data_IF_735832677696
#
_entry.id   IF_735832677696
#
_cell.length_a   1.000
_cell.length_b   1.000
_cell.length_c   1.000
_cell.angle_alpha   90.00
_cell.angle_beta   90.00
_cell.angle_gamma   90.00
#
_symmetry.space_group_name_H-M   'P 1'
#
loop_
_entity.id
_entity.type
_entity.pdbx_description
1 polymer ?
#
# COMPACT_ATOMS: atom_id res chain seq x y z
N UNK A 1 5.87 -12.25 -19.23
CA UNK A 1 5.14 -12.45 -20.14
C UNK A 1 5.59 -13.28 -20.92
N UNK A 2 5.33 -14.78 -21.94
CA UNK A 2 6.67 -16.03 -22.77
C UNK A 2 6.97 -14.99 -24.02
N UNK A 3 8.06 -15.61 -23.98
CA UNK A 3 9.11 -15.59 -25.09
C UNK A 3 8.40 -15.70 -26.69
N UNK A 4 7.39 -16.53 -25.99
CA UNK A 4 6.06 -17.32 -27.03
C UNK A 4 5.58 -16.03 -28.41
N UNK A 5 5.05 -15.11 -26.76
CA UNK A 5 4.24 -14.07 -27.27
C UNK A 5 4.85 -12.93 -28.17
N UNK A 6 5.84 -12.60 -27.39
CA UNK A 6 6.41 -11.32 -28.14
C UNK A 6 7.10 -12.05 -29.79
N UNK A 7 7.47 -12.66 -29.81
CA UNK A 7 7.58 -13.80 -31.06
C UNK A 7 6.41 -13.88 -32.28
N UNK A 8 5.09 -13.94 -31.77
CA UNK A 8 4.23 -14.11 -32.83
C UNK A 8 3.30 -13.25 -32.51
N UNK A 9 2.94 -12.29 -31.75
CA UNK A 9 2.04 -10.80 -32.03
C UNK A 9 2.93 -9.71 -32.28
N UNK A 10 3.99 -9.30 -32.10
CA UNK A 10 4.60 -8.24 -32.58
C UNK A 10 4.23 -8.17 -34.55
N UNK A 11 5.16 -9.15 -35.17
CA UNK A 11 4.70 -9.53 -36.61
C UNK A 11 3.46 -9.34 -36.95
N UNK A 12 2.64 -10.04 -35.72
CA UNK A 12 1.35 -10.14 -36.84
C UNK A 12 0.70 -8.62 -36.40
N UNK A 13 0.77 -7.69 -35.44
CA UNK A 13 0.44 -6.67 -35.50
C UNK A 13 1.28 -5.80 -36.95
N UNK A 14 2.60 -5.91 -36.70
CA UNK A 14 3.47 -5.16 -38.02
C UNK A 14 2.58 -5.83 -38.90
N UNK A 15 2.04 -6.62 -39.55
CA UNK A 15 1.29 -7.13 -40.93
C UNK A 15 -0.21 -6.37 -40.85
N UNK A 16 -0.32 -6.26 -39.72
CA UNK A 16 -1.66 -5.36 -39.46
C UNK A 16 -1.50 -3.90 -39.59
N UNK A 17 -0.72 -3.24 -39.07
CA UNK A 17 -0.10 -1.75 -39.16
C UNK A 17 -0.07 -1.33 -40.68
N UNK A 18 0.65 -2.24 -41.30
CA UNK A 18 0.66 -2.18 -42.57
C UNK A 18 0.04 -2.79 -43.59
N UNK A 19 -0.85 -3.50 -43.40
CA UNK A 19 -2.02 -3.65 -43.94
C UNK A 19 -3.27 -2.08 -44.78
N UNK A 20 -3.16 -1.81 -42.21
CA UNK A 20 -3.67 -0.65 -42.65
C UNK A 20 -3.24 0.68 -43.49
N UNK A 21 -1.75 0.29 -42.89
CA UNK A 21 -1.58 1.70 -43.87
C UNK A 21 -1.67 1.47 -45.11
N UNK A 22 -1.66 0.96 -46.30
CA UNK A 22 -1.90 0.12 -47.90
C UNK A 22 -3.38 0.22 -47.81
N UNK A 23 -3.99 0.48 -46.66
CA UNK A 23 -5.87 0.55 -47.23
C UNK A 23 -5.75 2.28 -47.05
N UNK A 24 -4.83 3.10 -46.19
CA UNK A 24 -4.88 4.32 -46.13
C UNK A 24 -4.82 4.83 -47.82
N UNK A 25 -3.57 4.47 -48.28
CA UNK A 25 -2.94 4.86 -49.36
C UNK A 25 -3.21 4.62 -50.23
N UNK A 26 -4.01 3.45 -50.35
CA UNK A 26 -5.21 3.06 -52.02
C UNK A 26 -5.95 4.01 -51.48
N UNK A 27 -6.74 4.23 -50.54
CA UNK A 27 -7.51 5.29 -50.47
C UNK A 27 -7.29 6.74 -50.77
N UNK A 28 -6.26 6.74 -50.78
CA UNK A 28 -5.72 8.55 -51.14
C UNK A 28 -5.31 9.06 -52.32
N UNK A 29 -6.71 9.31 -53.12
CA UNK A 29 -6.79 10.17 -54.31
C UNK A 29 -6.02 11.69 -54.35
N UNK A 30 -5.29 11.71 -55.62
CA UNK A 30 -4.84 12.97 -55.03
C UNK A 30 -5.96 14.64 -54.94
N UNK A 31 -5.54 15.47 -54.42
CA UNK A 31 -6.06 16.40 -54.45
C UNK A 31 -6.71 16.41 -53.00
N UNK A 32 -6.76 16.95 -51.53
CA UNK A 32 -7.30 18.16 -51.01
C UNK A 32 -6.08 18.79 -50.42
N UNK A 33 -6.49 19.90 -49.73
CA UNK A 33 -5.58 20.51 -49.11
C UNK A 33 -5.65 19.57 -47.11
N UNK A 34 -4.75 19.75 -46.32
CA UNK A 34 -4.28 19.10 -45.52
C UNK A 34 -3.67 20.06 -44.36
N UNK A 35 -4.43 21.02 -43.60
CA UNK A 35 -3.93 21.86 -42.57
C UNK A 35 -5.41 22.86 -42.42
N UNK A 36 -6.30 22.72 -42.31
CA UNK A 36 -7.66 23.09 -41.75
C UNK A 36 -8.87 22.62 -41.09
N UNK A 37 -8.57 21.88 -40.38
CA UNK A 37 -9.22 20.98 -39.27
C UNK A 37 -9.21 20.53 -38.25
N UNK A 38 -7.97 21.05 -37.52
CA UNK A 38 -7.31 21.13 -36.01
C UNK A 38 -7.45 22.33 -35.29
N UNK A 39 -8.30 23.54 -35.87
CA UNK A 39 -8.80 24.45 -35.19
C UNK A 39 -9.85 24.52 -33.96
N UNK A 40 -11.01 23.55 -34.87
CA UNK A 40 -12.26 23.56 -34.15
C UNK A 40 -12.78 22.65 -33.44
N UNK A 41 -11.45 22.10 -32.20
CA UNK A 41 -11.85 20.91 -31.25
C UNK A 41 -11.79 20.97 -30.02
N UNK A 42 -10.47 22.24 -30.12
CA UNK A 42 -9.99 22.55 -28.28
C UNK A 42 -10.68 23.67 -27.87
N UNK A 43 -11.56 24.74 -28.44
CA UNK A 43 -12.76 25.75 -28.27
C UNK A 43 -14.10 25.61 -27.32
N UNK A 44 -13.59 24.02 -26.70
CA UNK A 44 -14.83 24.18 -25.90
C UNK A 44 -14.74 23.06 -24.61
N UNK A 45 -13.54 23.22 -23.76
CA UNK A 45 -12.74 22.81 -22.92
C UNK A 45 -12.44 24.01 -22.10
N UNK A 46 -13.16 24.87 -21.85
CA UNK A 46 -12.99 26.16 -20.93
C UNK A 46 -14.29 26.73 -19.38
N UNK A 47 -15.10 25.97 -20.20
CA UNK A 47 -16.41 26.00 -18.92
C UNK A 47 -16.76 25.05 -18.04
N UNK A 48 -15.33 24.52 -17.32
CA UNK A 48 -15.75 23.69 -15.66
C UNK A 48 -14.69 24.33 -14.84
N UNK A 49 -14.71 25.83 -14.78
CA UNK A 49 -14.30 25.82 -13.39
C UNK A 49 -15.22 25.27 -12.09
N UNK A 50 -14.11 24.49 -11.89
CA UNK A 50 -13.90 23.97 -10.10
C UNK A 50 -13.76 24.91 -9.39
N UNK A 51 -14.97 24.70 -7.82
CA UNK A 51 -14.15 26.01 -7.08
C UNK A 51 -13.52 25.59 -6.16
N UNK A 52 -12.23 27.08 -6.45
CA UNK A 52 -11.32 26.37 -5.29
C UNK A 52 -11.48 27.48 -4.01
N UNK A 53 -12.50 26.87 -2.87
CA UNK A 53 -12.10 27.55 -1.49
C UNK A 53 -10.77 27.10 -0.79
N UNK A 54 -9.55 27.94 -1.03
CA UNK A 54 -8.99 28.25 -0.02
C UNK A 54 -8.36 29.68 0.26
N UNK A 55 -7.68 30.46 1.21
CA UNK A 55 -7.16 31.73 1.59
C UNK A 55 -6.01 32.08 1.11
N UNK A 56 -5.12 33.04 0.80
CA UNK A 56 -4.66 33.93 1.21
C UNK A 56 -2.78 33.88 0.33
N UNK A 57 -2.34 34.92 -0.24
CA UNK A 57 -0.87 35.13 -0.38
C UNK A 57 0.06 34.72 -1.57
N UNK A 58 0.83 35.63 -2.22
CA UNK A 58 1.02 36.93 -3.10
C UNK A 58 2.54 37.29 -2.96
N UNK A 59 2.93 37.88 -4.03
CA UNK A 59 4.03 38.32 -4.58
C UNK A 59 4.45 36.89 -5.34
N UNK A 60 5.21 37.53 -7.11
CA UNK A 60 6.33 38.01 -7.38
C UNK A 60 7.78 38.14 -6.93
N UNK A 61 8.85 37.59 -7.56
CA UNK A 61 9.03 38.38 -8.95
C UNK A 61 10.26 37.50 -9.80
N UNK A 62 10.28 37.66 -11.35
CA UNK A 62 11.41 37.35 -11.60
C UNK A 62 12.55 37.97 -11.65
N UNK A 63 13.59 37.97 -12.57
CA UNK A 63 14.45 36.80 -13.41
C UNK A 63 15.74 36.77 -12.86
N UNK A 64 16.73 35.98 -13.49
CA UNK A 64 18.09 36.18 -14.35
C UNK A 64 18.38 35.72 -15.25
N UNK A 65 19.45 36.30 -16.27
CA UNK A 65 19.71 35.45 -17.83
C UNK A 65 21.05 34.65 -17.80
N UNK A 66 21.05 33.87 -18.73
CA UNK A 66 22.65 33.35 -19.53
C UNK A 66 23.60 33.91 -19.64
N UNK A 67 25.06 34.08 -20.30
CA UNK A 67 25.62 32.73 -20.42
C UNK A 67 27.03 32.60 -19.54
N UNK A 68 28.42 32.39 -20.42
CA UNK A 68 28.94 31.81 -21.63
C UNK A 68 29.89 31.08 -21.94
N UNK A 69 29.48 29.76 -22.26
CA UNK A 69 30.59 29.31 -23.49
C UNK A 69 32.36 28.71 -22.79
N UNK A 70 32.52 27.82 -23.40
CA UNK A 70 33.73 26.54 -23.47
C UNK A 70 35.22 27.54 -23.71
N UNK A 71 36.89 27.26 -24.08
CA UNK A 71 36.95 25.69 -23.74
C UNK A 71 37.98 24.99 -23.42
N UNK A 72 38.01 23.54 -22.71
CA UNK A 72 38.85 22.64 -23.01
C UNK A 72 40.65 22.87 -23.07
N UNK A 73 41.64 21.85 -22.41
CA UNK A 73 42.86 21.62 -21.99
C UNK A 73 42.52 20.27 -20.32
N UNK A 74 42.69 20.01 -20.66
CA UNK A 74 43.40 18.20 -21.36
C UNK A 74 43.99 17.18 -20.17
N UNK A 75 43.45 15.65 -20.25
CA UNK A 75 43.76 14.62 -19.45
C UNK A 75 45.28 14.42 -18.73
N UNK A 76 45.60 13.63 -17.77
CA UNK A 76 45.44 12.56 -17.35
C UNK A 76 44.34 13.20 -15.83
N UNK A 77 43.37 11.79 -15.87
CA UNK A 77 43.45 10.51 -15.81
C UNK A 77 44.01 9.34 -14.76
N UNK A 78 43.78 9.66 -13.51
CA UNK A 78 43.89 7.77 -12.53
C UNK A 78 42.79 8.09 -11.69
N UNK A 79 41.57 8.25 -11.88
CA UNK A 79 40.49 7.54 -10.63
C UNK A 79 39.62 7.35 -11.04
N UNK A 80 39.32 6.96 -12.29
CA UNK A 80 37.91 5.63 -13.02
C UNK A 80 37.66 4.34 -12.77
N UNK A 81 38.26 3.94 -11.05
CA UNK A 81 38.07 2.86 -10.40
C UNK A 81 36.81 2.78 -9.42
N UNK A 82 36.42 4.04 -8.62
CA UNK A 82 35.73 3.95 -7.60
C UNK A 82 34.47 4.39 -7.38
N UNK A 83 34.04 5.02 -8.30
CA UNK A 83 32.53 5.83 -8.66
C UNK A 83 31.22 4.46 -8.83
N UNK A 84 31.94 3.54 -9.61
CA UNK A 84 31.46 2.29 -10.04
C UNK A 84 30.80 1.08 -8.84
N UNK A 85 31.51 1.30 -7.47
CA UNK A 85 30.80 0.25 -6.26
C UNK A 85 29.97 1.18 -5.98
N UNK A 86 29.82 2.33 -5.77
CA UNK A 86 28.88 3.01 -5.19
C UNK A 86 27.51 3.16 -5.21
N UNK A 87 27.63 3.63 -7.06
CA UNK A 87 25.99 3.53 -7.20
C UNK A 87 25.56 2.35 -6.95
N UNK A 88 26.23 1.17 -6.52
CA UNK A 88 25.60 -0.52 -6.46
C UNK A 88 25.46 -0.44 -5.07
N UNK A 89 25.89 -0.19 -4.14
CA UNK A 89 25.21 -0.46 -2.93
C UNK A 89 24.26 0.58 -2.21
N UNK A 90 24.33 1.63 -3.54
CA UNK A 90 22.48 2.75 -3.20
C UNK A 90 21.88 2.08 -3.69
N UNK A 91 21.71 1.25 -5.10
CA UNK A 91 20.75 0.55 -5.85
C UNK A 91 20.27 -1.13 -5.09
N UNK A 92 21.44 -1.62 -3.56
CA UNK A 92 20.30 -1.92 -2.79
C UNK A 92 19.75 -1.98 -1.58
N UNK A 93 20.59 -0.84 -1.04
CA UNK A 93 19.79 0.03 -0.09
C UNK A 93 18.74 0.77 -0.15
N UNK A 94 18.00 0.82 -1.89
CA UNK A 94 16.93 0.88 -1.79
C UNK A 94 15.80 -0.25 -2.25
N UNK A 95 16.37 -1.48 -2.87
CA UNK A 95 15.64 -2.55 -2.63
C UNK A 95 15.37 -3.06 -1.40
N UNK A 96 16.23 -2.72 -0.43
CA UNK A 96 15.74 -3.31 1.18
C UNK A 96 14.80 -2.38 1.55
N UNK A 97 14.83 -1.12 1.57
CA UNK A 97 13.27 0.33 1.93
C UNK A 97 12.06 -0.16 1.02
N UNK A 98 11.99 -1.16 -0.29
CA UNK A 98 11.06 -1.40 -0.91
C UNK A 98 10.23 -1.90 -0.76
N UNK A 99 10.15 -3.19 0.27
CA UNK A 99 9.28 -3.50 1.36
C UNK A 99 9.24 -2.94 2.54
N UNK A 100 9.54 -1.76 3.55
CA UNK A 100 9.50 -1.86 4.63
C UNK A 100 7.85 -1.56 4.82
N UNK A 101 7.13 -2.74 5.43
CA UNK A 101 5.53 -3.11 5.94
C UNK A 101 5.07 -2.05 6.29
N UNK A 102 3.59 -1.98 6.01
CA UNK A 102 2.81 -0.82 6.82
C UNK A 102 2.64 -1.39 8.22
N UNK A 103 2.66 -0.28 9.07
CA UNK A 103 2.47 -0.83 10.54
C UNK A 103 0.51 -1.46 10.92
N UNK A 104 1.60 -3.15 11.67
CA UNK A 104 0.45 -3.68 11.62
C UNK A 104 -0.29 -4.45 10.33
N UNK A 105 0.39 -4.75 9.44
CA UNK A 105 0.40 -6.23 8.42
C UNK A 105 1.39 -6.80 8.19
N UNK A 106 1.28 -7.68 7.44
CA UNK A 106 2.37 -8.57 7.50
C UNK A 106 2.09 -9.37 6.15
N UNK A 107 2.95 -10.38 5.20
CA UNK A 107 3.10 -11.14 4.24
C UNK A 107 3.24 -12.62 5.46
N UNK A 108 2.62 -13.53 4.89
CA UNK A 108 2.93 -15.04 5.31
C UNK A 108 4.20 -15.40 4.32
N UNK A 109 4.51 -16.10 4.79
CA UNK A 109 6.29 -16.18 4.06
C UNK A 109 5.95 -17.95 3.21
N UNK A 110 4.80 -18.10 3.85
CA UNK A 110 4.75 -19.90 2.96
C UNK A 110 4.05 -19.69 2.03
N UNK A 111 2.73 -19.07 2.26
CA UNK A 111 1.25 -18.88 1.78
C UNK A 111 1.28 -17.28 0.47
N UNK A 112 2.53 -16.21 0.63
CA UNK A 112 2.62 -15.18 0.39
C UNK A 112 1.10 -14.50 0.14
N UNK A 113 0.10 -14.57 1.02
CA UNK A 113 -0.73 -13.97 1.62
C UNK A 113 -1.03 -13.11 2.31
N UNK A 114 -1.19 -11.62 1.96
CA UNK A 114 -1.34 -10.40 2.93
C UNK A 114 -2.12 -10.49 4.09
N UNK A 115 -1.85 -10.26 5.24
CA UNK A 115 -2.57 -10.15 6.44
C UNK A 115 -2.65 -8.51 6.72
N UNK A 116 -3.66 -7.77 6.95
CA UNK A 116 -3.81 -6.33 7.87
C UNK A 116 -4.51 -6.38 8.93
N UNK A 117 -4.15 -6.45 9.86
CA UNK A 117 -4.37 -5.85 11.06
C UNK A 117 -4.58 -4.62 12.01
N UNK A 118 -4.83 -3.84 11.05
CA UNK A 118 -4.84 -2.48 11.26
C UNK A 118 -6.45 -2.30 11.81
N UNK A 119 -7.13 -2.46 11.48
CA UNK A 119 -8.70 -2.59 11.98
C UNK A 119 -8.96 -3.03 13.60
N UNK A 120 -7.85 -3.90 13.71
CA UNK A 120 -8.26 -4.37 15.13
C UNK A 120 -7.38 -3.09 15.90
N UNK A 121 -6.76 -2.17 15.60
CA UNK A 121 -6.12 -1.15 15.91
C UNK A 121 -6.70 0.27 16.00
N UNK A 122 -6.34 1.06 16.36
CA UNK A 122 -6.57 2.56 17.23
C UNK A 122 -5.85 3.19 15.64
N UNK A 123 -5.23 2.94 15.15
CA UNK A 123 -4.54 3.48 13.70
C UNK A 123 -5.34 3.78 12.97
N UNK A 124 -6.47 2.32 12.35
CA UNK A 124 -7.52 2.26 11.44
C UNK A 124 -8.61 3.20 12.24
N UNK A 125 -9.04 3.88 13.15
CA UNK A 125 -10.13 4.45 13.63
C UNK A 125 -9.72 5.51 14.24
N UNK A 126 -9.01 6.46 13.54
CA UNK A 126 -8.83 8.11 14.32
C UNK A 126 -8.30 7.79 14.96
N UNK A 127 -7.00 7.26 16.10
CA UNK A 127 -6.64 7.36 17.04
C UNK A 127 -7.30 6.69 17.96
N UNK A 128 -8.73 6.46 18.20
CA UNK A 128 -9.57 6.05 19.07
C UNK A 128 -9.23 4.34 19.61
N UNK A 129 -8.36 4.74 20.73
CA UNK A 129 -7.97 3.64 21.38
C UNK A 129 -8.79 2.79 21.70
N UNK A 130 -8.74 1.16 20.86
CA UNK A 130 -9.76 -0.18 21.11
C UNK A 130 -9.47 -0.99 22.19
N UNK A 131 -9.51 -0.32 22.80
CA UNK A 131 -9.28 -1.66 24.23
C UNK A 131 -10.33 -3.04 23.93
N UNK A 132 -9.33 -4.23 23.61
CA UNK A 132 -10.05 -5.75 23.61
C UNK A 132 -9.90 -5.80 24.80
N UNK A 133 -11.07 -6.67 25.69
CA UNK A 133 -11.05 -7.01 27.16
C UNK A 133 -10.94 -8.80 26.96
N UNK A 134 -9.87 -9.10 27.89
CA UNK A 134 -9.94 -10.50 27.91
C UNK A 134 -9.96 -11.09 29.34
N UNK A 135 -10.44 -12.38 30.13
CA UNK A 135 -11.03 -12.66 31.42
C UNK A 135 -10.12 -13.59 31.80
N UNK A 136 -9.24 -13.57 32.22
CA UNK A 136 -8.41 -14.45 32.94
C UNK A 136 -9.10 -15.19 33.97
N UNK A 137 -9.77 -16.43 33.58
CA UNK A 137 -10.57 -17.68 34.37
C UNK A 137 -9.90 -18.27 35.71
N UNK A 138 -8.63 -18.41 35.15
CA UNK A 138 -7.21 -19.24 36.06
C UNK A 138 -7.05 -18.29 36.78
N UNK A 139 -6.63 -16.84 36.30
CA UNK A 139 -6.05 -16.10 37.33
C UNK A 139 -6.84 -14.77 38.22
N UNK A 140 -8.00 -14.83 37.96
CA UNK A 140 -9.12 -14.33 38.42
C UNK A 140 -8.94 -12.68 37.92
N UNK A 141 -8.31 -12.44 36.76
CA UNK A 141 -7.76 -10.80 36.46
C UNK A 141 -8.65 -10.60 34.96
N UNK A 142 -9.43 -9.24 34.88
CA UNK A 142 -9.54 -9.12 33.91
C UNK A 142 -8.07 -8.14 33.33
N UNK A 143 -8.19 -8.29 31.96
CA UNK A 143 -6.57 -8.33 31.13
C UNK A 143 -7.45 -7.25 29.94
N UNK A 144 -7.00 -5.50 29.68
CA UNK A 144 -7.15 -5.09 28.31
C UNK A 144 -6.18 -4.96 27.87
N UNK A 145 -6.07 -5.06 26.45
CA UNK A 145 -4.93 -5.45 25.24
C UNK A 145 -5.52 -4.44 24.35
N UNK A 146 -4.50 -3.47 23.19
CA UNK A 146 -4.52 -3.21 22.29
C UNK A 146 -4.29 -3.71 21.04
N UNK A 147 -4.09 -4.10 20.06
CA UNK A 147 -3.49 -4.79 18.71
C UNK A 147 -2.80 -3.51 18.65
N UNK A 148 -1.42 -3.71 17.91
CA UNK A 148 -0.67 -2.86 17.42
C UNK A 148 -0.92 -1.31 17.38
N UNK A 149 -1.47 -0.97 18.76
CA UNK A 149 -1.65 0.50 19.41
C UNK A 149 -2.36 0.16 20.97
N UNK A 150 -1.93 1.45 21.44
CA UNK A 150 -2.26 1.79 23.34
C UNK A 150 -3.67 1.70 23.20
N UNK A 151 -4.02 0.64 24.64
CA UNK A 151 -5.60 0.85 24.66
C UNK A 151 -5.86 1.74 25.65
N UNK A 152 -5.03 2.43 26.25
CA UNK A 152 -5.28 3.59 27.59
C UNK A 152 -5.81 4.82 26.64
N UNK A 153 -7.13 5.08 26.94
CA UNK A 153 -7.72 5.91 26.19
C UNK A 153 -7.42 7.56 26.29
N UNK A 154 -7.42 7.55 28.09
CA UNK A 154 -6.71 9.08 28.62
C UNK A 154 -5.50 9.09 29.18
N UNK A 155 -5.82 10.74 29.72
CA UNK A 155 -4.45 11.10 30.62
C UNK A 155 -4.32 10.32 32.12
N UNK A 156 -4.24 9.31 32.10
CA UNK A 156 -3.77 8.92 33.72
C UNK A 156 -2.49 9.45 33.87
N UNK A 157 -2.39 10.73 33.95
CA UNK A 157 -1.27 11.65 34.19
C UNK A 157 -0.45 11.34 35.99
N UNK A 158 -1.31 10.80 36.38
CA UNK A 158 -0.79 10.67 37.86
C UNK A 158 -0.07 9.75 37.75
N UNK A 159 1.34 10.13 38.18
CA UNK A 159 2.52 8.94 38.42
C UNK A 159 2.22 7.28 39.03
N UNK A 160 1.31 7.83 40.15
CA UNK A 160 1.35 6.93 41.26
C UNK A 160 0.44 5.72 40.69
N UNK A 161 -0.50 6.05 39.79
CA UNK A 161 -1.39 4.58 39.71
C UNK A 161 -0.65 3.29 38.81
N UNK A 162 0.58 3.59 37.99
CA UNK A 162 0.92 2.77 36.74
C UNK A 162 2.07 2.14 38.01
N UNK A 163 1.93 0.69 38.32
CA UNK A 163 3.29 -0.01 39.15
C UNK A 163 4.42 0.01 38.03
N UNK A 164 5.71 0.25 38.53
CA UNK A 164 7.38 0.67 37.88
C UNK A 164 6.98 1.50 37.13
N UNK A 165 6.50 2.72 37.59
CA UNK A 165 6.71 3.84 36.69
C UNK A 165 6.77 3.45 35.11
N UNK A 166 6.46 2.75 34.02
CA UNK A 166 6.59 2.32 32.89
C UNK A 166 5.76 3.77 32.10
N UNK A 167 6.47 4.02 30.66
CA UNK A 167 5.72 4.75 29.85
C UNK A 167 4.62 4.56 29.73
N UNK A 168 3.17 5.22 30.13
CA UNK A 168 1.55 4.80 29.77
C UNK A 168 1.32 5.17 28.18
N UNK A 169 2.49 5.53 27.49
CA UNK A 169 1.88 6.07 26.05
C UNK A 169 2.27 4.56 24.95
N UNK A 170 3.30 4.35 25.90
CA UNK A 170 3.54 2.51 25.06
C UNK A 170 3.14 1.69 25.93
N UNK A 171 1.90 1.27 26.62
CA UNK A 171 1.51 0.50 27.50
C UNK A 171 0.77 -0.53 26.25
N UNK A 172 0.88 -1.85 25.40
CA UNK A 172 0.10 -2.50 24.80
C UNK A 172 -1.11 -3.16 25.56
N UNK A 173 -0.31 -3.76 26.94
CA UNK A 173 -1.44 -4.44 27.89
C UNK A 173 -1.35 -4.54 28.76
N UNK A 174 -2.65 -4.42 29.85
CA UNK A 174 -2.79 -3.88 31.43
C UNK A 174 -3.78 -5.00 32.04
N UNK A 175 -3.41 -4.92 33.28
CA UNK A 175 -4.38 -5.69 33.94
C UNK A 175 -4.41 -4.48 35.37
N UNK A 176 -5.84 -4.70 36.08
CA UNK A 176 -5.45 -4.07 37.62
C UNK A 176 -5.36 -5.13 38.65
N UNK A 177 -4.29 -4.62 39.61
CA UNK A 177 -4.38 -5.26 40.72
C UNK A 177 -5.05 -5.09 41.47
N UNK A 178 -5.97 -6.54 42.31
CA UNK A 178 -6.77 -5.89 43.46
C UNK A 178 -6.45 -5.82 44.61
N UNK A 179 -5.21 -6.00 44.69
CA UNK A 179 -4.65 -5.54 46.10
C UNK A 179 -4.26 -4.39 46.07
N UNK A 180 -3.19 -3.72 45.38
CA UNK A 180 -2.71 -2.73 44.92
C UNK A 180 -3.57 -1.08 44.43
N UNK A 181 -4.71 -1.32 43.67
CA UNK A 181 -5.37 -1.02 43.03
C UNK A 181 -4.78 -0.14 41.77
N UNK A 182 -3.85 -0.51 41.26
CA UNK A 182 -2.61 -0.09 40.24
C UNK A 182 -2.62 -0.91 39.01
N UNK A 183 -2.61 0.14 37.58
CA UNK A 183 -2.21 -0.51 36.49
C UNK A 183 -1.27 -1.79 36.24
N UNK A 184 -1.07 -2.49 35.98
CA UNK A 184 0.42 -3.26 36.01
C UNK A 184 0.53 -3.54 34.65
N UNK A 185 1.20 -3.03 33.73
CA UNK A 185 1.69 -3.40 32.54
C UNK A 185 2.23 -4.43 32.19
N UNK A 186 1.66 -4.72 31.13
CA UNK A 186 2.14 -6.83 30.72
C UNK A 186 3.01 -6.74 29.34
N UNK A 187 2.88 -5.49 29.01
CA UNK A 187 4.05 -5.32 27.75
C UNK A 187 3.57 -3.92 27.03
N UNK A 188 4.88 -3.51 26.31
CA UNK A 188 4.87 -2.43 25.11
C UNK A 188 3.93 -3.07 24.35
N UNK A 189 3.59 -1.94 23.12
CA UNK A 189 2.80 -2.32 22.19
C UNK A 189 4.07 -2.39 21.06
N UNK A 190 3.96 -3.61 20.20
CA UNK A 190 4.75 -3.90 19.19
C UNK A 190 3.56 -3.77 18.06
N UNK A 191 4.31 -2.98 16.51
CA UNK A 191 3.26 -3.05 15.34
C UNK A 191 3.84 -3.57 14.57
N UNK A 192 5.01 -5.04 14.43
CA UNK A 192 5.26 -5.60 14.02
C UNK A 192 5.15 -6.97 13.86
N UNK A 193 3.84 -7.47 13.32
CA UNK A 193 3.50 -9.27 13.73
C UNK A 193 4.34 -10.17 13.08
N UNK A 194 4.83 -11.01 13.61
CA UNK A 194 6.03 -12.40 13.06
C UNK A 194 5.06 -13.73 12.36
N UNK A 195 5.23 -13.91 11.82
CA UNK A 195 5.07 -15.56 11.73
C UNK A 195 5.84 -16.61 12.53
N UNK A 196 5.27 -17.50 13.34
CA UNK A 196 5.81 -18.65 14.63
C UNK A 196 5.46 -19.57 13.88
N UNK A 197 6.38 -20.40 13.14
CA UNK A 197 5.95 -21.61 12.38
C UNK A 197 4.44 -21.30 11.38
N UNK A 198 3.55 -21.45 11.99
CA UNK A 198 1.95 -22.03 11.12
C UNK A 198 1.39 -20.52 11.84
N UNK A 199 1.50 -19.87 12.97
CA UNK A 199 1.18 -19.46 13.81
C UNK A 199 1.34 -17.84 13.22
N UNK A 200 0.60 -16.86 13.42
CA UNK A 200 1.12 -15.44 13.15
C UNK A 200 1.23 -14.71 14.57
N UNK A 201 1.97 -14.15 15.30
CA UNK A 201 2.08 -13.75 16.50
C UNK A 201 2.37 -12.37 16.86
N UNK A 202 2.34 -11.81 17.48
CA UNK A 202 2.49 -10.58 17.98
C UNK A 202 3.21 -10.20 19.67
N UNK A 203 4.15 -9.68 19.69
CA UNK A 203 5.01 -9.77 21.02
C UNK A 203 4.68 -8.68 21.72
N UNK A 204 4.74 -8.26 22.81
CA UNK A 204 4.71 -7.00 23.83
C UNK A 204 5.48 -7.21 25.01
N UNK A 205 6.75 -7.02 24.95
CA UNK A 205 8.08 -6.62 26.13
C UNK A 205 8.07 -5.31 26.76
N UNK A 206 8.70 -5.54 28.07
CA UNK A 206 9.33 -4.35 28.67
C UNK A 206 8.00 -4.10 29.30
N UNK A 207 7.16 -4.80 29.89
CA UNK A 207 5.87 -4.35 31.16
C UNK A 207 6.30 -3.99 32.08
N UNK A 208 5.81 -3.83 33.32
CA UNK A 208 6.24 -3.99 34.41
C UNK A 208 6.39 -4.82 35.09
N UNK A 209 7.92 -5.29 36.40
CA UNK A 209 8.33 -6.00 36.88
C UNK A 209 7.40 -7.47 37.30
N UNK A 210 7.97 -8.52 37.14
CA UNK A 210 7.39 -9.81 37.77
C UNK A 210 7.99 -10.00 38.92
N UNK A 211 8.08 -11.14 39.99
CA UNK A 211 8.26 -11.79 41.04
C UNK A 211 9.74 -12.61 40.69
N UNK A 212 9.54 -12.91 39.37
CA UNK A 212 10.78 -13.97 39.16
C UNK A 212 12.39 -13.03 38.42
N UNK A 213 13.20 -13.57 39.02
CA UNK A 213 14.57 -13.19 38.82
C UNK A 213 15.27 -14.22 37.74
N UNK A 214 15.86 -13.35 36.69
CA UNK A 214 16.53 -14.60 36.03
C UNK A 214 18.01 -14.94 36.96
N UNK A 215 18.35 -16.20 37.19
CA UNK A 215 19.17 -17.32 37.76
C UNK A 215 20.80 -16.75 37.58
N UNK A 216 21.04 -16.20 35.93
CA UNK A 216 22.23 -15.94 35.42
C UNK A 216 22.36 -14.18 35.81
N UNK A 217 22.03 -13.43 36.44
CA UNK A 217 22.06 -11.84 35.97
C UNK A 217 21.48 -11.31 37.48
N UNK A 218 20.89 -12.28 38.09
CA UNK A 218 20.30 -11.74 39.43
C UNK A 218 19.18 -10.29 39.42
N UNK A 219 18.75 -10.57 37.85
CA UNK A 219 17.82 -9.59 37.67
C UNK A 219 16.42 -9.87 37.20
N UNK A 220 15.50 -8.95 38.09
CA UNK A 220 13.63 -9.49 37.86
C UNK A 220 13.60 -9.10 36.71
N UNK A 221 12.48 -10.04 36.27
CA UNK A 221 12.24 -10.19 34.81
C UNK A 221 11.26 -9.29 34.81
N UNK A 222 10.96 -8.81 33.07
CA UNK A 222 9.90 -7.75 32.90
C UNK A 222 9.03 -8.66 32.43
N UNK A 223 7.76 -8.36 32.77
CA UNK A 223 6.20 -8.69 32.00
C UNK A 223 6.11 -8.38 30.30
N UNK A 224 5.85 -9.58 29.82
CA UNK A 224 5.76 -9.73 28.48
C UNK A 224 3.98 -11.08 28.12
N UNK A 225 3.93 -10.03 26.81
CA UNK A 225 2.52 -10.98 26.26
C UNK A 225 2.79 -10.89 24.86
N UNK A 226 2.18 -12.18 24.75
CA UNK A 226 2.31 -13.03 23.36
C UNK A 226 0.91 -12.66 22.57
N UNK A 227 0.35 -12.38 21.95
CA UNK A 227 -1.24 -12.54 21.20
C UNK A 227 -0.86 -13.35 20.27
N UNK A 228 -1.39 -14.69 20.47
CA UNK A 228 -1.41 -15.46 19.04
C UNK A 228 -2.72 -15.34 18.13
N UNK A 229 -3.22 -14.82 16.91
CA UNK A 229 -3.91 -14.36 15.60
C UNK A 229 -4.59 -15.92 15.36
N UNK A 230 -5.27 -16.02 15.23
CA UNK A 230 -6.33 -16.99 14.15
C UNK A 230 -7.23 -16.69 13.43
N UNK A 231 -7.01 -16.65 12.45
CA UNK A 231 -7.95 -16.37 10.87
C UNK A 231 -9.07 -17.42 11.40
N UNK A 232 -10.72 -16.58 11.54
CA UNK A 232 -11.89 -16.46 11.89
C UNK A 232 -12.54 -16.42 10.36
N UNK A 233 -12.88 -17.11 9.73
CA UNK A 233 -13.83 -16.89 8.38
C UNK A 233 -15.17 -16.56 7.95
N UNK A 234 -15.51 -17.11 9.26
CA UNK A 234 -17.56 -17.13 9.56
C UNK A 234 -17.65 -16.04 10.81
N UNK A 235 -16.71 -15.55 11.68
CA UNK A 235 -17.12 -14.94 12.37
C UNK A 235 -17.75 -13.32 12.31
N UNK A 236 -18.54 -13.17 11.93
CA UNK A 236 -19.48 -11.69 11.97
C UNK A 236 -19.68 -10.89 12.78
N UNK A 237 -18.92 -11.18 14.16
CA UNK A 237 -18.96 -10.44 15.13
C UNK A 237 -17.69 -9.78 15.10
N UNK A 238 -17.09 -8.59 15.62
CA UNK A 238 -16.38 -8.12 16.35
C UNK A 238 -15.60 -9.30 16.66
N UNK A 239 -13.72 -9.02 16.45
CA UNK A 239 -12.71 -10.00 16.79
C UNK A 239 -12.52 -10.13 18.35
N UNK A 240 -12.53 -11.27 18.82
CA UNK A 240 -12.83 -12.02 19.98
C UNK A 240 -11.18 -12.07 20.77
N UNK A 241 -11.02 -12.08 21.86
CA UNK A 241 -8.95 -11.75 22.44
C UNK A 241 -9.80 -12.91 23.23
N UNK A 242 -9.15 -14.08 23.60
CA UNK A 242 -9.45 -15.03 24.76
C UNK A 242 -7.88 -15.30 25.63
N UNK A 243 -8.17 -15.27 26.74
CA UNK A 243 -6.70 -15.32 28.06
C UNK A 243 -6.51 -17.15 27.43
N UNK A 244 -4.96 -17.25 27.18
CA UNK A 244 -4.92 -18.92 26.88
C UNK A 244 -4.21 -19.58 28.63
N UNK A 245 -3.49 -18.41 29.34
CA UNK A 245 -2.69 -18.74 30.15
C UNK A 245 -1.47 -17.89 30.59
N UNK A 246 -0.77 -17.78 31.73
CA UNK A 246 0.14 -16.99 31.94
C UNK A 246 1.26 -18.25 32.39
N UNK A 247 2.53 -17.92 32.49
CA UNK A 247 3.93 -18.53 33.06
C UNK A 247 4.40 -17.62 33.64
N UNK A 248 5.07 -18.27 35.18
CA UNK A 248 5.51 -17.44 36.27
C UNK A 248 4.94 -15.69 36.33
N UNK A 249 3.70 -15.54 36.30
CA UNK A 249 2.99 -13.99 36.81
C UNK A 249 3.96 -13.65 35.53
N UNK A 250 4.41 -14.07 34.53
CA UNK A 250 5.14 -12.99 34.06
C UNK A 250 5.75 -12.73 32.33
N UNK A 251 4.93 -14.35 32.12
CA UNK A 251 4.61 -14.17 30.54
C UNK A 251 3.19 -14.41 30.20
N UNK A 252 2.50 -13.56 29.69
CA UNK A 252 1.19 -13.92 29.59
C UNK A 252 0.93 -14.34 27.62
N UNK A 253 -0.25 -15.20 27.76
CA UNK A 253 -0.25 -15.60 26.39
C UNK A 253 -2.14 -15.51 26.10
N UNK A 254 -2.59 -14.61 25.05
CA UNK A 254 -4.19 -15.07 24.31
C UNK A 254 -3.81 -15.40 22.82
N UNK A 255 -5.13 -15.89 22.62
CA UNK A 255 -5.88 -15.80 21.04
C UNK A 255 -6.73 -14.61 20.74
N UNK A 256 -6.57 -14.22 19.81
CA UNK A 256 -7.08 -13.26 19.10
C UNK A 256 -7.60 -13.91 17.64
N UNK A 257 -9.25 -14.27 17.68
CA UNK A 257 -9.90 -14.56 16.84
C UNK A 257 -10.44 -13.43 16.33
N UNK A 258 -10.22 -13.42 14.61
CA UNK A 258 -10.62 -12.30 13.61
C UNK A 258 -11.00 -12.77 12.23
N UNK A 259 -11.58 -12.04 11.74
CA UNK A 259 -11.89 -12.27 10.07
C UNK A 259 -10.25 -11.44 9.39
N UNK A 260 -10.13 -10.29 10.34
CA UNK A 260 -8.94 -9.75 9.84
C UNK A 260 -7.66 -10.37 10.43
N UNK A 261 -7.42 -11.44 10.63
CA UNK A 261 -6.43 -12.11 11.08
C UNK A 261 -5.92 -13.33 9.73
N UNK A 262 -7.11 -13.47 8.50
CA UNK A 262 -7.31 -14.24 7.58
C UNK A 262 -6.61 -13.61 6.80
N UNK A 263 -5.33 -14.49 5.42
CA UNK A 263 -4.50 -13.80 4.27
C UNK A 263 -6.02 -13.23 3.24
N UNK A 264 -5.89 -12.30 3.01
CA UNK A 264 -6.62 -11.80 1.61
C UNK A 264 -5.40 -11.96 0.61
N UNK A 265 -6.54 -12.27 -0.47
CA UNK A 265 -6.14 -12.54 -1.69
C UNK A 265 -4.87 -11.03 -2.10
N UNK A 266 -3.79 -11.73 -2.93
CA UNK A 266 -3.09 -10.21 -3.20
C UNK A 266 -3.80 -9.42 -3.87
N UNK A 267 -4.03 -8.28 -3.74
CA UNK A 267 -4.45 -7.12 -4.82
C UNK A 267 -4.27 -7.49 -6.24
N UNK A 268 -5.55 -8.29 -7.16
CA UNK A 268 -5.39 -8.40 -8.41
C UNK A 268 -4.77 -7.29 -9.51
N UNK A 269 -4.05 -7.39 -10.02
CA UNK A 269 -3.46 -5.91 -10.65
C UNK A 269 -4.83 -5.61 -11.69
N UNK A 270 -5.69 -4.59 -11.94
CA UNK A 270 -6.86 -4.56 -12.23
C UNK A 270 -6.36 -4.23 -13.68
N UNK A 271 -5.48 -3.67 -14.02
CA UNK A 271 -4.74 -3.41 -14.90
C UNK A 271 -5.25 -4.18 -16.28
N UNK A 272 -5.34 -5.28 -15.93
CA UNK A 272 -6.00 -6.27 -16.82
C UNK A 272 -7.36 -5.99 -17.28
N UNK A 273 -8.11 -5.81 -16.71
CA UNK A 273 -9.21 -4.70 -17.20
C UNK A 273 -9.42 -3.62 -17.27
N UNK A 274 -8.39 -2.96 -17.11
CA UNK A 274 -7.98 -1.64 -18.13
C UNK A 274 -7.56 -1.92 -19.51
N UNK A 275 -6.76 -2.78 -19.58
CA UNK A 275 -6.15 -3.36 -21.21
C UNK A 275 -7.34 -3.84 -21.73
N UNK A 276 -8.59 -4.76 -21.26
CA UNK A 276 -9.45 -5.34 -21.87
C UNK A 276 -10.54 -4.10 -22.24
N UNK A 277 -10.61 -3.08 -21.47
CA UNK A 277 -11.64 -2.21 -21.36
C UNK A 277 -11.06 -0.75 -22.96
N UNK A 278 -9.64 -0.48 -22.69
CA UNK A 278 -9.06 -0.25 -23.81
C UNK A 278 -9.33 -0.72 -25.48
N UNK A 279 -8.70 -1.85 -25.33
CA UNK A 279 -9.00 -3.08 -26.74
C UNK A 279 -9.96 -2.61 -26.92
N UNK A 280 -11.51 -2.82 -26.56
CA UNK A 280 -12.88 -2.70 -26.84
C UNK A 280 -13.05 -1.50 -27.11
N UNK A 281 -12.85 0.07 -26.41
CA UNK A 281 -12.94 1.46 -27.02
C UNK A 281 -12.18 1.30 -28.70
N UNK A 282 -11.06 1.14 -28.64
CA UNK A 282 -9.95 0.88 -29.76
C UNK A 282 -10.48 0.04 -30.85
N UNK A 283 -11.19 -0.74 -31.14
CA UNK A 283 -11.85 -1.89 -32.00
C UNK A 283 -12.81 -0.35 -32.17
N UNK A 284 -14.14 -0.52 -31.36
CA UNK A 284 -15.06 0.79 -31.74
C UNK A 284 -14.69 1.62 -32.46
N UNK A 285 -13.18 2.15 -32.24
CA UNK A 285 -12.87 3.58 -32.82
C UNK A 285 -12.36 2.96 -34.45
N UNK A 286 -12.25 1.89 -34.17
CA UNK A 286 -11.60 1.27 -36.00
C UNK A 286 -12.65 0.75 -36.90
N UNK A 287 -14.19 0.75 -35.90
CA UNK A 287 -15.27 -0.03 -36.87
C UNK A 287 -16.21 1.55 -37.44
N UNK A 288 -15.88 2.26 -36.67
CA UNK A 288 -16.74 3.86 -36.30
C UNK A 288 -15.88 4.35 -38.09
N UNK A 289 -14.20 4.40 -37.78
CA UNK A 289 -13.73 5.21 -39.28
C UNK A 289 -13.79 4.40 -39.94
N UNK A 290 -13.72 2.92 -40.33
CA UNK A 290 -13.85 2.24 -41.41
C UNK A 290 -15.08 2.27 -42.31
N UNK A 291 -16.16 2.23 -41.27
CA UNK A 291 -17.61 2.43 -41.75
C UNK A 291 -17.90 3.79 -42.30
N UNK A 292 -17.87 4.57 -41.65
CA UNK A 292 -17.85 5.98 -42.54
C UNK A 292 -17.23 6.32 -43.72
N UNK A 293 -15.93 5.79 -44.01
CA UNK A 293 -15.02 5.66 -45.31
C UNK A 293 -15.97 5.03 -46.32
N UNK A 294 -16.45 3.94 -45.85
CA UNK A 294 -17.16 3.24 -46.82
C UNK A 294 -18.56 3.46 -47.39
N UNK A 295 -19.30 4.44 -46.14
CA UNK A 295 -20.18 5.30 -46.49
C UNK A 295 -19.75 6.81 -47.22
N UNK A 296 -18.93 7.33 -47.03
CA UNK A 296 -18.55 8.03 -48.31
C UNK A 296 -18.46 8.06 -49.42
N UNK A 297 -17.27 6.43 -49.38
CA UNK A 297 -17.22 5.99 -50.90
C UNK A 297 -18.28 5.83 -51.67
N UNK A 298 -19.24 4.79 -50.97
CA UNK A 298 -20.51 4.49 -51.91
C UNK A 298 -21.34 5.70 -52.44
N UNK A 299 -21.43 6.73 -51.18
CA UNK A 299 -21.98 7.64 -51.35
C UNK A 299 -21.52 8.77 -52.71
N UNK A 300 -20.29 8.65 -53.11
CA UNK A 300 -19.66 9.32 -54.32
C UNK A 300 -20.00 8.48 -55.54
N UNK A 301 -19.64 7.27 -55.19
CA UNK A 301 -20.32 6.43 -56.24
C UNK A 301 -21.89 6.28 -57.28
N UNK A 302 -23.07 6.42 -55.89
CA UNK A 302 -23.87 6.84 -56.37
C UNK A 302 -24.38 8.14 -57.03
N UNK A 303 -23.18 9.47 -56.75
CA UNK A 303 -23.55 10.54 -57.08
C UNK A 303 -23.02 10.59 -58.92
N UNK A 304 -21.85 9.82 -59.19
CA UNK A 304 -21.82 9.76 -60.56
C UNK A 304 -22.36 9.34 -61.32
N UNK A 305 -22.56 8.22 -61.32
CA UNK A 305 -24.14 7.41 -61.91
C UNK A 305 -25.10 8.34 -62.36
N UNK A 306 -25.38 9.02 -61.11
CA UNK A 306 -26.56 9.99 -61.42
C UNK A 306 -26.40 11.15 -62.15
N UNK A 307 -24.82 11.23 -62.38
CA UNK A 307 -24.75 12.51 -64.10
C UNK A 307 -24.76 12.27 -65.46
N UNK A 308 -24.86 10.93 -65.64
CA UNK A 308 -24.93 10.13 -66.97
C UNK A 308 -25.97 9.87 -67.44
N UNK A 309 -27.17 10.61 -67.43
CA UNK A 309 -28.56 10.21 -67.50
C UNK A 309 -29.18 11.58 -68.12
#
# INVERSE_FOLDING_TARGET
MSKLVRRTLLPAIALSTILFLLIIETSKQPNDSLYDASSHIFDSISHFTFSTDDNNNQAQSQPLLAEKVKPDNAEPAEEKAKEKEKEKEEEEKEKEKEKALDPCTVYNPRSQGFIDLRELSSISNEGKALPWIAKGYDSGKNYTLGICSNPFKKQHNEVHEIQDKVNSSLIGGYYIDSKTNKYVSIGQYATNPVFRGRKLTLTYENGSYCDAVDSRTNTRLRKSTILTFTCDREMSARALVSFIGQSNECTYFFEVRSHHACPTAPKSNNLAAVWIFVLIFLAAILVYFSGGVLYRQMKRSSADNRGKV
#
